data_IF_878583667643
#
_entry.id   IF_878583667643
#
_cell.length_a   1.000
_cell.length_b   1.000
_cell.length_c   1.000
_cell.angle_alpha   90.00
_cell.angle_beta   90.00
_cell.angle_gamma   90.00
#
_symmetry.space_group_name_H-M   'P 1'
#
loop_
_entity.id
_entity.type
_entity.pdbx_description
1 polymer ?
#
# COMPACT_ATOMS: atom_id res chain seq x y z
N UNK A 1 -2.69 13.57 -3.51
CA UNK A 1 -4.14 14.20 -4.46
C UNK A 1 -4.24 15.51 -5.12
N UNK A 2 -4.45 16.51 -4.46
CA UNK A 2 -4.10 18.00 -5.64
C UNK A 2 -3.80 17.87 -6.86
N UNK A 3 -1.85 17.81 -6.31
CA UNK A 3 -0.96 17.73 -7.37
C UNK A 3 -1.22 17.24 -8.02
N UNK A 4 -1.01 15.35 -7.80
CA UNK A 4 -1.24 14.43 -9.02
C UNK A 4 -1.97 14.99 -10.25
N UNK A 5 -3.59 15.11 -9.61
CA UNK A 5 -4.99 14.78 -10.32
C UNK A 5 -4.76 16.37 -11.04
N UNK A 6 -4.48 17.37 -10.53
CA UNK A 6 -3.74 18.75 -11.50
C UNK A 6 -3.33 18.18 -12.70
N UNK A 7 -1.69 17.63 -12.44
CA UNK A 7 -1.13 17.34 -13.80
C UNK A 7 -1.59 16.41 -14.77
N UNK A 8 -2.49 15.06 -14.27
CA UNK A 8 -3.07 13.98 -14.85
C UNK A 8 -4.15 15.11 -15.60
N UNK A 9 -5.39 16.15 -15.18
CA UNK A 9 -5.98 16.87 -15.88
C UNK A 9 -5.51 17.38 -17.00
N UNK A 10 -4.60 18.44 -17.13
CA UNK A 10 -3.51 19.12 -17.57
C UNK A 10 -3.01 18.52 -18.97
N UNK A 11 -2.77 16.85 -18.78
CA UNK A 11 -1.62 16.10 -19.82
C UNK A 11 -2.27 14.72 -19.68
N UNK A 12 -4.23 14.57 -20.59
CA UNK A 12 -4.64 13.66 -20.25
C UNK A 12 -4.45 12.07 -21.24
N UNK A 13 -3.39 12.66 -22.15
CA UNK A 13 -2.87 11.68 -23.12
C UNK A 13 -1.67 10.90 -22.33
N UNK A 14 -0.65 11.06 -21.17
CA UNK A 14 -0.06 10.26 -20.72
C UNK A 14 -0.29 10.02 -19.21
N UNK A 15 -0.18 8.40 -19.11
CA UNK A 15 -0.41 7.39 -18.03
C UNK A 15 0.33 8.57 -16.95
N UNK A 16 -0.35 8.97 -15.67
CA UNK A 16 0.62 9.01 -14.41
C UNK A 16 0.77 7.90 -13.71
N UNK A 17 2.24 7.41 -13.44
CA UNK A 17 2.20 6.48 -12.13
C UNK A 17 2.62 6.69 -11.17
N UNK A 18 1.67 6.61 -10.47
CA UNK A 18 1.77 7.04 -8.69
C UNK A 18 2.28 5.79 -8.07
N UNK A 19 3.63 5.85 -7.34
CA UNK A 19 4.06 4.62 -6.47
C UNK A 19 4.23 5.46 -4.75
N UNK A 20 3.27 4.20 -4.27
CA UNK A 20 3.30 4.69 -2.49
C UNK A 20 3.93 3.62 -2.03
N UNK A 21 5.35 3.68 -1.39
CA UNK A 21 6.13 2.79 -0.56
C UNK A 21 6.27 2.78 1.12
N UNK A 22 6.25 1.36 1.29
CA UNK A 22 6.30 1.76 2.98
C UNK A 22 5.04 1.85 3.57
N UNK A 23 3.65 1.58 2.77
CA UNK A 23 2.08 2.32 3.18
C UNK A 23 1.81 1.24 4.65
N UNK A 24 1.58 2.25 5.38
CA UNK A 24 1.28 1.81 6.57
C UNK A 24 -0.34 1.30 6.90
N UNK A 25 -0.67 0.40 7.86
CA UNK A 25 -1.85 -0.19 7.41
C UNK A 25 -3.12 0.38 7.73
N UNK A 26 -2.32 1.02 8.65
CA UNK A 26 -4.02 2.37 9.08
C UNK A 26 -4.52 3.34 8.21
N UNK A 27 -3.76 3.23 6.73
CA UNK A 27 -4.52 3.95 5.48
C UNK A 27 -4.57 2.69 4.73
N UNK A 28 -5.18 1.94 5.24
CA UNK A 28 -5.66 0.55 3.88
C UNK A 28 -6.63 0.87 3.40
N UNK A 29 -8.07 1.80 4.38
CA UNK A 29 -9.33 1.72 3.75
C UNK A 29 -9.47 2.77 2.63
N UNK A 30 -8.13 3.60 2.80
CA UNK A 30 -8.31 4.98 1.56
C UNK A 30 -7.49 3.94 0.44
N UNK A 31 -6.60 2.98 0.74
CA UNK A 31 -5.88 2.43 -0.46
C UNK A 31 -7.48 1.52 -1.31
N UNK A 32 -8.39 0.77 -0.74
CA UNK A 32 -9.52 -0.26 -0.52
C UNK A 32 -10.05 1.06 -1.73
N UNK A 33 -10.50 2.07 -1.37
CA UNK A 33 -11.51 3.19 -1.73
C UNK A 33 -10.83 3.17 -3.24
N UNK A 34 -9.56 3.22 -3.50
CA UNK A 34 -8.84 3.58 -4.63
C UNK A 34 -8.79 2.77 -5.32
N UNK A 35 -8.67 1.56 -5.06
CA UNK A 35 -8.15 0.43 -5.64
C UNK A 35 -9.28 -0.47 -5.91
N UNK A 36 -10.75 -0.14 -5.31
CA UNK A 36 -11.99 -0.71 -5.89
C UNK A 36 -12.84 0.05 -6.08
N UNK A 37 -13.06 1.40 -5.89
CA UNK A 37 -13.89 2.26 -6.34
C UNK A 37 -13.23 3.15 -7.19
N UNK A 38 -11.97 3.35 -7.33
CA UNK A 38 -11.33 4.35 -8.05
C UNK A 38 -11.38 5.66 -7.85
N UNK A 39 -12.08 5.76 -6.50
CA UNK A 39 -12.19 6.66 -5.84
C UNK A 39 -10.85 7.34 -4.31
N UNK A 40 -11.00 8.61 -4.28
CA UNK A 40 -10.23 9.43 -3.33
C UNK A 40 -10.61 10.60 -2.73
N UNK A 41 -10.91 9.97 -1.07
CA UNK A 41 -11.99 11.56 -0.26
C UNK A 41 -13.40 11.63 -1.18
N UNK A 42 -14.03 10.57 -1.72
CA UNK A 42 -15.71 10.65 -2.70
C UNK A 42 -15.15 11.02 -4.07
N UNK A 43 -14.46 11.39 -4.72
CA UNK A 43 -13.86 11.80 -5.74
C UNK A 43 -13.52 10.91 -6.67
N UNK A 44 -14.17 11.00 -8.15
CA UNK A 44 -13.57 9.61 -8.94
C UNK A 44 -11.80 9.94 -9.56
N UNK A 45 -11.15 9.07 -9.59
CA UNK A 45 -10.08 9.59 -10.18
C UNK A 45 -9.74 9.73 -11.44
N UNK A 46 -9.11 10.53 -12.37
CA UNK A 46 -8.51 10.83 -13.22
C UNK A 46 -8.28 9.01 -14.01
N UNK A 47 -8.72 8.90 -15.38
CA UNK A 47 -8.60 7.52 -15.81
C UNK A 47 -7.17 7.45 -16.58
N UNK A 48 -6.41 8.40 -16.53
CA UNK A 48 -5.26 8.35 -16.71
C UNK A 48 -3.65 8.30 -15.24
N UNK A 49 -4.55 8.07 -14.49
CA UNK A 49 -3.37 7.24 -13.26
C UNK A 49 -3.57 6.09 -12.98
N UNK A 50 -2.80 5.34 -13.19
CA UNK A 50 -2.14 4.22 -12.51
C UNK A 50 -1.45 4.48 -11.20
N UNK A 51 -2.12 3.71 -10.06
CA UNK A 51 -1.49 3.75 -8.93
C UNK A 51 -0.93 2.55 -8.22
N UNK A 52 0.19 2.28 -7.57
CA UNK A 52 0.81 1.25 -7.06
C UNK A 52 1.36 1.09 -5.93
N UNK A 53 1.23 0.45 -4.86
CA UNK A 53 1.62 0.21 -3.54
C UNK A 53 2.68 -0.43 -2.88
N UNK A 54 3.76 0.02 -2.18
CA UNK A 54 4.28 -1.46 -1.56
C UNK A 54 3.47 -1.21 0.04
N UNK A 55 3.22 -2.54 0.55
CA UNK A 55 3.23 -2.80 2.17
C UNK A 55 4.01 -3.91 2.45
N UNK A 56 4.34 -3.69 3.74
CA UNK A 56 5.27 -4.47 4.58
C UNK A 56 4.26 -5.99 4.82
N UNK A 57 5.40 -7.15 4.88
CA UNK A 57 4.19 -8.09 5.42
C UNK A 57 3.89 -8.14 7.02
N UNK A 58 2.85 -8.58 7.35
CA UNK A 58 2.44 -8.93 8.86
C UNK A 58 3.45 -10.09 9.00
N UNK A 59 4.08 -9.54 10.46
CA UNK A 59 4.92 -11.09 11.00
C UNK A 59 4.05 -11.36 12.15
N UNK A 60 3.38 -12.32 11.83
CA UNK A 60 2.95 -13.41 13.10
C UNK A 60 4.08 -13.56 14.08
N UNK A 61 4.42 -12.90 15.27
CA UNK A 61 5.22 -13.20 16.07
C UNK A 61 4.84 -14.47 16.69
N UNK A 62 5.29 -15.48 16.23
CA UNK A 62 4.95 -16.79 16.90
C UNK A 62 6.61 -16.63 17.92
N UNK A 63 5.66 -17.08 19.30
CA UNK A 63 6.35 -16.49 20.41
C UNK A 63 7.25 -17.44 20.73
N UNK A 64 8.30 -17.65 19.98
CA UNK A 64 9.75 -18.62 19.84
C UNK A 64 10.89 -18.28 20.63
N UNK A 65 11.01 -17.11 20.63
CA UNK A 65 12.34 -16.65 21.12
C UNK A 65 11.87 -16.06 23.19
N UNK A 66 11.66 -17.35 23.73
CA UNK A 66 12.55 -16.91 25.46
C UNK A 66 13.63 -17.13 25.23
N UNK A 67 14.28 -16.01 24.78
CA UNK A 67 16.00 -15.16 25.06
C UNK A 67 15.71 -13.65 25.14
N UNK A 68 16.39 -13.62 25.98
CA UNK A 68 15.86 -12.32 27.02
C UNK A 68 16.26 -10.89 25.84
N UNK A 69 15.16 -10.06 26.44
CA UNK A 69 15.75 -8.55 26.77
C UNK A 69 16.38 -7.89 24.78
N UNK A 70 15.77 -8.41 23.80
CA UNK A 70 16.42 -8.01 22.16
C UNK A 70 15.02 -7.31 22.11
N UNK A 71 15.05 -5.99 22.20
CA UNK A 71 13.70 -5.55 21.38
C UNK A 71 14.01 -5.42 20.05
N UNK A 72 13.90 -6.89 19.00
CA UNK A 72 14.08 -6.70 17.74
C UNK A 72 13.26 -6.07 17.34
N UNK A 73 13.72 -4.92 16.85
CA UNK A 73 13.36 -3.32 15.70
C UNK A 73 12.78 -4.61 14.43
N UNK A 74 12.15 -5.43 14.45
CA UNK A 74 11.27 -5.89 14.05
C UNK A 74 9.67 -5.72 13.99
N UNK A 75 9.02 -5.05 14.50
CA UNK A 75 7.22 -4.11 15.03
C UNK A 75 7.02 -3.33 13.92
N UNK A 76 7.17 -3.83 12.53
CA UNK A 76 6.20 -3.36 12.29
C UNK A 76 4.55 -3.17 12.19
N UNK A 77 3.78 -2.77 12.97
CA UNK A 77 2.87 -2.69 13.30
C UNK A 77 1.51 -2.39 12.09
N UNK A 78 1.32 -3.95 11.28
CA UNK A 78 1.07 -3.99 10.11
C UNK A 78 -0.68 -4.98 10.59
N UNK A 79 -1.43 -4.20 10.59
CA UNK A 79 -2.92 -5.18 10.26
C UNK A 79 -3.30 -5.91 9.18
N UNK A 80 -3.62 -6.90 9.46
CA UNK A 80 -4.40 -7.36 8.31
C UNK A 80 -4.83 -7.13 6.82
N UNK A 81 -4.49 -7.25 5.69
CA UNK A 81 -5.63 -6.37 5.17
C UNK A 81 -6.80 -7.10 5.05
N UNK A 82 -7.39 -5.80 3.79
CA UNK A 82 -9.03 -6.57 3.74
C UNK A 82 -8.69 -7.07 2.68
N UNK A 83 -9.41 -8.28 2.82
CA UNK A 83 -9.60 -9.69 2.04
C UNK A 83 -9.63 -9.05 0.06
N UNK A 84 -9.93 -8.04 0.04
CA UNK A 84 -10.81 -7.39 -1.36
C UNK A 84 -9.01 -6.89 -1.82
N UNK A 85 -8.22 -6.57 -0.61
CA UNK A 85 -6.60 -5.94 -0.96
C UNK A 85 -5.96 -7.20 -1.13
N UNK A 86 -5.87 -8.41 0.10
CA UNK A 86 -5.14 -9.67 -0.47
C UNK A 86 -5.32 -9.88 -1.32
N UNK A 87 -6.56 -10.15 -2.11
CA UNK A 87 -6.40 -10.52 -3.70
C UNK A 87 -5.92 -9.95 -4.73
N UNK A 88 -5.18 -8.74 -4.66
CA UNK A 88 -4.83 -8.05 -5.40
C UNK A 88 -2.78 -7.52 -5.55
N UNK A 89 -2.53 -8.25 -3.64
CA UNK A 89 -1.10 -8.60 -3.42
C UNK A 89 -0.33 -9.54 -4.62
N UNK A 90 0.85 -9.02 -5.07
CA UNK A 90 2.07 -9.16 -5.45
C UNK A 90 2.91 -9.36 -4.53
N UNK A 91 3.66 -11.00 -4.29
CA UNK A 91 4.67 -11.38 -3.49
C UNK A 91 5.84 -11.33 -4.83
N UNK A 92 6.93 -10.30 -4.28
CA UNK A 92 8.23 -9.94 -5.11
C UNK A 92 9.56 -10.86 -4.88
N UNK A 93 9.21 -11.67 -3.85
CA UNK A 93 10.14 -12.23 -2.94
C UNK A 93 10.80 -11.42 -2.06
N UNK A 94 12.24 -12.20 -1.60
CA UNK A 94 12.88 -11.93 -0.69
C UNK A 94 13.83 -11.34 -1.44
N UNK A 95 15.16 -10.64 -1.22
CA UNK A 95 16.20 -10.48 -1.73
C UNK A 95 17.22 -11.52 -1.59
N UNK A 96 17.60 -12.52 -2.34
CA UNK A 96 19.19 -13.38 -1.90
C UNK A 96 20.30 -12.98 -1.88
N UNK A 97 20.77 -13.29 -0.29
CA UNK A 97 21.78 -13.05 -0.34
C UNK A 97 23.20 -13.50 -0.28
#
# INVERSE_FOLDING_TARGET
>A
YILFRNIAEQIPNIELVVFFGEVKTSCLGLFKDIFMDEILHGISLSKNIFITVAINPSRNLDDDSHDGFQIHQCDYIVHELPQSLDNLKVSYGILDS
#
